data_IF_300279623483
#
_entry.id   IF_300279623483
#
_cell.length_a   1.000
_cell.length_b   1.000
_cell.length_c   1.000
_cell.angle_alpha   90.00
_cell.angle_beta   90.00
_cell.angle_gamma   90.00
#
_symmetry.space_group_name_H-M   'P 1'
#
loop_
_entity.id
_entity.type
_entity.pdbx_description
1 polymer ?
#
# COMPACT_ATOMS: atom_id res chain seq x y z
N UNK A 1 14.78 20.47 -8.53
CA UNK A 1 13.97 20.78 -7.67
C UNK A 1 15.04 20.13 -6.01
N UNK A 2 15.60 21.77 -5.58
CA UNK A 2 16.21 21.08 -4.28
C UNK A 2 15.00 21.13 -3.40
N UNK A 3 15.09 19.84 -2.92
CA UNK A 3 14.13 19.33 -2.02
C UNK A 3 14.15 20.23 -0.32
N UNK A 4 13.64 21.09 -0.51
CA UNK A 4 13.97 21.88 0.57
C UNK A 4 13.72 21.13 2.14
N UNK A 5 14.32 21.29 2.98
CA UNK A 5 14.08 20.73 4.36
C UNK A 5 12.62 21.23 4.85
N UNK A 6 11.34 20.04 5.59
CA UNK A 6 10.29 20.26 6.33
C UNK A 6 10.16 20.80 7.00
N UNK A 7 11.49 20.57 7.89
CA UNK A 7 11.93 21.28 9.19
C UNK A 7 13.54 21.74 9.49
N UNK A 8 13.80 22.82 9.74
CA UNK A 8 14.82 23.75 10.15
C UNK A 8 14.87 24.24 11.43
N UNK A 9 15.58 23.14 12.63
CA UNK A 9 16.09 23.73 13.79
C UNK A 9 16.87 25.13 13.62
N UNK A 10 16.48 26.12 14.46
CA UNK A 10 17.08 27.38 14.67
C UNK A 10 18.38 27.30 14.67
N UNK A 11 19.49 28.18 14.88
CA UNK A 11 20.68 28.52 15.68
C UNK A 11 20.56 28.42 17.51
N UNK A 12 19.81 29.56 17.25
CA UNK A 12 19.47 28.95 19.21
C UNK A 12 18.95 27.82 19.50
N UNK A 13 18.10 26.67 19.68
CA UNK A 13 18.07 25.29 19.72
C UNK A 13 19.03 24.58 19.04
N UNK A 14 19.69 24.75 18.19
CA UNK A 14 20.78 23.93 18.12
C UNK A 14 22.17 24.32 18.81
N UNK A 15 22.03 25.56 19.41
CA UNK A 15 23.25 25.35 20.50
C UNK A 15 23.06 25.30 21.83
N UNK A 16 21.65 25.07 22.34
CA UNK A 16 21.53 24.27 23.33
C UNK A 16 21.91 23.09 23.35
N UNK A 17 20.97 22.41 22.30
CA UNK A 17 21.10 20.81 22.12
C UNK A 17 22.26 20.52 21.70
N UNK A 18 23.37 20.88 21.23
CA UNK A 18 24.72 20.92 21.29
C UNK A 18 25.65 21.16 22.63
N UNK A 19 25.14 21.55 23.47
CA UNK A 19 25.70 21.93 24.70
C UNK A 19 25.20 20.91 25.69
N UNK A 20 23.72 20.28 25.15
CA UNK A 20 23.06 19.04 26.38
C UNK A 20 24.08 18.07 26.20
N UNK A 21 24.07 18.22 24.62
CA UNK A 21 24.51 16.88 23.88
C UNK A 21 25.98 16.33 24.77
N UNK A 22 26.98 17.36 24.53
CA UNK A 22 28.21 17.59 24.98
C UNK A 22 28.52 17.37 26.36
N UNK A 23 27.59 17.91 27.15
CA UNK A 23 27.24 17.80 28.79
C UNK A 23 27.19 16.21 28.85
N UNK A 24 26.38 15.53 28.08
CA UNK A 24 26.46 14.03 28.05
C UNK A 24 27.99 13.04 27.89
N UNK A 25 28.35 13.94 26.83
CA UNK A 25 29.42 13.26 26.30
C UNK A 25 30.26 13.69 27.04
N UNK A 26 30.65 14.43 27.84
CA UNK A 26 31.86 14.61 28.81
C UNK A 26 30.98 13.98 30.16
N UNK A 27 30.19 13.84 30.57
CA UNK A 27 29.98 12.78 31.83
C UNK A 27 29.83 11.18 31.34
N UNK A 28 29.21 10.55 30.35
CA UNK A 28 29.17 9.03 30.38
C UNK A 28 30.51 8.51 29.27
N UNK A 29 30.79 9.38 28.17
CA UNK A 29 31.60 9.12 27.71
C UNK A 29 33.15 9.71 27.66
N UNK A 30 33.17 10.22 28.70
CA UNK A 30 34.24 10.90 29.64
C UNK A 30 35.92 10.23 28.96
N UNK A 31 35.91 9.16 28.70
CA UNK A 31 37.47 8.71 28.16
C UNK A 31 37.62 9.00 26.94
N UNK A 32 36.14 8.93 25.67
CA UNK A 32 36.48 8.89 24.49
C UNK A 32 36.41 10.51 23.82
N UNK A 33 35.77 11.06 24.93
CA UNK A 33 35.71 12.61 24.49
C UNK A 33 37.22 13.36 25.05
N UNK A 34 37.35 12.85 25.89
CA UNK A 34 38.98 13.11 26.23
C UNK A 34 40.26 12.91 24.84
N UNK A 35 39.60 12.09 24.66
CA UNK A 35 40.77 11.31 23.63
C UNK A 35 40.45 11.91 22.32
N UNK A 36 38.88 12.42 21.95
CA UNK A 36 38.73 12.50 20.36
C UNK A 36 38.41 11.61 19.85
N UNK A 37 38.34 10.23 20.39
CA UNK A 37 38.13 9.00 19.35
C UNK A 37 36.84 8.10 19.89
N UNK A 38 35.65 8.07 19.02
CA UNK A 38 34.52 7.30 20.07
C UNK A 38 34.32 5.91 19.11
N UNK A 39 35.54 5.76 17.89
CA UNK A 39 35.81 4.45 17.34
C UNK A 39 35.82 3.13 17.74
N UNK A 40 36.19 3.35 19.13
CA UNK A 40 36.39 2.33 20.29
C UNK A 40 34.99 1.61 20.99
N UNK A 41 34.33 2.44 20.45
CA UNK A 41 32.75 1.79 21.21
C UNK A 41 32.40 1.12 20.70
N UNK A 42 31.60 -0.08 21.47
CA UNK A 42 30.86 -1.83 20.92
C UNK A 42 29.44 -0.96 20.02
N UNK A 43 29.07 -1.83 19.09
CA UNK A 43 28.06 -1.04 18.72
C UNK A 43 26.86 -1.32 19.61
N UNK A 44 26.77 -1.53 20.88
CA UNK A 44 25.59 -1.46 22.06
C UNK A 44 26.05 0.36 22.77
N UNK A 45 27.26 0.53 22.96
CA UNK A 45 27.71 1.79 23.17
C UNK A 45 27.69 2.60 22.12
N UNK A 46 27.75 2.57 20.94
CA UNK A 46 27.66 3.49 19.90
C UNK A 46 25.69 3.63 19.82
N UNK A 47 24.73 2.67 19.97
CA UNK A 47 23.95 2.94 19.75
C UNK A 47 23.10 3.95 20.90
N UNK A 48 23.50 3.85 22.16
CA UNK A 48 23.72 4.24 23.56
C UNK A 48 24.13 5.82 23.30
N UNK A 49 25.39 5.45 22.57
CA UNK A 49 25.65 6.84 22.11
C UNK A 49 24.50 7.96 21.79
N UNK A 50 24.25 7.05 20.36
CA UNK A 50 23.33 8.24 19.70
C UNK A 50 21.93 8.54 20.63
N UNK A 51 21.66 7.45 20.61
CA UNK A 51 20.53 7.87 22.04
C UNK A 51 20.68 8.88 23.19
N UNK A 52 21.46 8.59 23.79
CA UNK A 52 21.61 10.25 25.28
C UNK A 52 22.47 11.04 24.31
N UNK A 53 23.46 11.04 23.87
CA UNK A 53 23.85 12.49 23.01
C UNK A 53 22.98 13.21 21.68
N UNK A 54 23.02 12.46 21.21
CA UNK A 54 21.29 12.88 19.96
C UNK A 54 19.94 12.96 20.38
N UNK A 55 19.48 11.94 20.90
CA UNK A 55 18.01 11.88 20.06
C UNK A 55 17.28 12.66 21.38
N UNK A 56 18.10 11.96 23.07
CA UNK A 56 17.65 12.45 24.02
C UNK A 56 18.01 14.08 24.54
N UNK A 57 18.40 14.44 24.00
CA UNK A 57 19.11 16.13 24.55
C UNK A 57 18.22 17.40 23.06
N UNK A 58 18.35 16.04 21.85
CA UNK A 58 17.50 16.91 20.61
C UNK A 58 15.88 16.87 20.94
N UNK A 59 15.74 15.79 21.50
CA UNK A 59 13.69 16.10 22.43
C UNK A 59 13.78 16.66 23.36
N UNK A 60 14.75 17.64 23.86
CA UNK A 60 15.00 18.77 25.14
C UNK A 60 14.35 19.89 24.67
N UNK A 61 14.72 20.17 23.12
CA UNK A 61 15.11 21.50 22.26
C UNK A 61 13.72 21.99 21.47
N UNK A 62 13.36 21.05 20.60
CA UNK A 62 12.49 20.78 20.02
C UNK A 62 11.57 19.94 20.34
N UNK A 63 9.74 19.86 19.54
CA UNK A 63 9.02 19.45 19.88
C UNK A 63 9.01 17.91 19.56
N UNK A 64 7.76 16.89 19.55
CA UNK A 64 7.93 15.26 19.39
C UNK A 64 8.03 15.25 18.14
N UNK A 65 6.55 16.60 17.59
CA UNK A 65 6.46 16.70 15.71
C UNK A 65 8.00 17.08 15.15
N UNK A 66 8.32 17.98 15.62
CA UNK A 66 9.64 18.29 14.97
C UNK A 66 10.37 17.06 14.71
N UNK A 67 10.88 16.51 15.68
CA UNK A 67 11.63 15.12 15.93
C UNK A 67 10.86 14.37 14.66
N UNK A 68 9.88 14.31 14.54
CA UNK A 68 8.83 13.54 13.70
C UNK A 68 9.13 13.79 11.65
N UNK A 69 8.95 15.12 11.80
CA UNK A 69 8.84 15.42 10.63
C UNK A 69 10.76 15.50 9.98
N UNK A 70 11.64 15.65 11.31
CA UNK A 70 13.19 15.63 10.62
C UNK A 70 13.03 14.00 10.49
N UNK A 71 12.31 12.95 11.47
CA UNK A 71 12.72 11.56 10.82
C UNK A 71 12.25 10.75 9.48
N UNK A 72 11.32 11.64 9.25
CA UNK A 72 10.41 11.25 7.78
C UNK A 72 10.69 12.36 6.74
N UNK A 73 12.10 13.26 6.65
CA UNK A 73 12.30 14.00 5.49
C UNK A 73 13.78 13.89 5.55
N UNK A 74 14.47 13.48 4.90
CA UNK A 74 15.80 13.38 4.47
C UNK A 74 16.53 14.98 4.52
N UNK A 75 16.11 15.71 3.91
CA UNK A 75 16.54 17.28 3.49
C UNK A 75 16.45 17.84 5.07
N UNK A 76 16.18 17.72 5.96
CA UNK A 76 15.58 17.79 7.50
C UNK A 76 16.98 17.45 7.72
N UNK A 77 17.24 16.19 7.81
CA UNK A 77 18.09 15.56 8.63
C UNK A 77 19.49 15.87 8.24
N UNK A 78 19.55 16.57 6.82
CA UNK A 78 20.93 16.56 6.07
C UNK A 78 21.14 18.02 6.91
N UNK A 79 20.10 19.18 6.79
CA UNK A 79 20.19 20.33 7.48
C UNK A 79 20.48 19.89 9.19
N UNK A 80 19.67 19.29 10.35
CA UNK A 80 20.36 18.56 11.62
C UNK A 80 21.29 18.65 11.53
N UNK A 81 22.30 18.00 10.44
CA UNK A 81 23.50 17.24 10.88
C UNK A 81 24.37 18.59 10.54
N UNK A 82 24.12 19.15 9.57
CA UNK A 82 25.25 20.42 9.34
C UNK A 82 25.03 21.94 9.93
N UNK A 83 23.27 21.78 10.53
CA UNK A 83 23.53 22.34 11.78
C UNK A 83 24.55 22.66 13.45
N UNK A 84 24.41 20.69 13.51
CA UNK A 84 24.66 20.54 14.52
C UNK A 84 26.37 20.54 14.16
N UNK A 85 26.83 20.27 12.85
CA UNK A 85 28.46 20.64 12.48
C UNK A 85 28.88 21.96 12.61
N UNK A 86 27.96 22.76 12.30
CA UNK A 86 28.25 24.26 12.33
C UNK A 86 28.40 25.13 14.19
N UNK A 87 28.17 24.20 15.25
CA UNK A 87 27.77 24.57 16.23
C UNK A 87 28.67 23.84 17.37
N UNK A 88 29.39 22.56 17.14
CA UNK A 88 29.56 21.47 18.04
C UNK A 88 30.89 22.19 18.29
N UNK A 89 31.52 21.44 19.22
CA UNK A 89 32.44 21.86 19.70
C UNK A 89 33.10 20.69 20.93
N UNK A 90 34.70 20.87 20.79
CA UNK A 90 35.08 20.16 22.33
C UNK A 90 35.27 20.90 23.28
N UNK A 91 34.74 21.98 23.66
CA UNK A 91 34.97 22.65 24.81
C UNK A 91 34.54 22.00 26.03
N UNK A 92 35.40 21.91 27.26
CA UNK A 92 34.86 21.92 27.94
C UNK A 92 33.48 22.42 28.62
N UNK A 93 32.50 21.74 29.39
CA UNK A 93 31.17 21.86 30.09
C UNK A 93 31.16 22.13 31.10
N UNK A 94 30.78 22.40 32.39
CA UNK A 94 30.19 22.49 33.60
C UNK A 94 29.45 22.21 33.89
N UNK A 95 29.02 21.14 35.00
CA UNK A 95 27.89 20.40 34.95
C UNK A 95 27.81 19.52 36.17
N UNK A 96 26.68 19.65 36.98
CA UNK A 96 26.38 18.98 38.49
C UNK A 96 26.73 17.75 38.48
N UNK A 97 27.68 17.51 39.53
CA UNK A 97 27.86 15.93 40.07
C UNK A 97 27.02 14.67 39.83
N UNK A 98 26.08 14.95 40.55
CA UNK A 98 24.59 14.45 41.02
C UNK A 98 24.01 14.06 39.95
N UNK A 99 23.65 15.18 39.08
CA UNK A 99 22.97 14.37 37.75
C UNK A 99 24.33 13.84 36.59
N UNK A 100 25.12 14.04 36.69
CA UNK A 100 26.27 13.18 35.62
C UNK A 100 26.41 11.73 36.38
N UNK A 101 26.00 11.50 37.70
CA UNK A 101 26.20 9.99 38.66
C UNK A 101 25.40 9.54 38.22
N UNK A 102 23.75 9.95 38.63
CA UNK A 102 22.64 9.63 38.38
C UNK A 102 22.42 8.93 36.68
N UNK A 103 22.71 10.11 35.34
CA UNK A 103 23.22 9.78 34.27
C UNK A 103 24.22 8.54 33.82
N UNK A 104 25.08 8.35 34.66
CA UNK A 104 26.23 6.95 34.48
C UNK A 104 24.97 5.63 34.54
N UNK A 105 24.42 6.05 36.24
CA UNK A 105 23.81 4.51 36.65
C UNK A 105 22.57 4.48 36.01
N UNK A 106 22.02 4.99 35.17
CA UNK A 106 21.09 4.69 34.07
C UNK A 106 21.81 4.21 32.97
N UNK A 107 22.90 4.99 31.96
CA UNK A 107 23.41 4.58 31.39
C UNK A 107 23.70 3.32 31.55
N UNK A 108 24.41 2.55 32.96
CA UNK A 108 24.83 1.19 33.11
C UNK A 108 23.70 0.47 32.99
N UNK A 109 23.04 0.59 33.24
CA UNK A 109 21.73 -0.48 33.58
C UNK A 109 21.47 -0.37 32.15
N UNK A 110 21.22 0.50 31.25
CA UNK A 110 20.31 -0.03 30.15
C UNK A 110 21.68 -1.00 29.28
N UNK A 111 22.95 -0.09 29.05
CA UNK A 111 24.05 -0.86 28.67
C UNK A 111 24.35 -2.55 28.41
N UNK A 112 23.66 -2.70 30.05
CA UNK A 112 23.50 -4.39 30.25
C UNK A 112 22.06 -5.10 29.84
N UNK A 113 21.17 -4.22 29.72
CA UNK A 113 19.78 -4.27 29.04
C UNK A 113 19.93 -4.85 27.29
N UNK A 114 20.71 -3.58 26.73
CA UNK A 114 20.66 -3.47 25.21
C UNK A 114 21.66 -4.89 25.41
N UNK A 115 23.17 -5.28 25.76
CA UNK A 115 23.92 -6.20 25.76
C UNK A 115 23.16 -7.77 25.20
N UNK A 116 22.03 -7.46 26.59
CA UNK A 116 21.12 -8.68 27.17
C UNK A 116 20.43 -9.18 25.63
N UNK A 117 20.08 -8.16 25.70
CA UNK A 117 18.78 -7.93 24.05
C UNK A 117 19.62 -8.60 22.92
N UNK A 118 20.63 -8.54 22.75
CA UNK A 118 21.59 -8.62 21.70
C UNK A 118 21.48 -9.85 21.95
N UNK A 119 22.33 -9.95 22.55
CA UNK A 119 22.76 -11.46 22.86
C UNK A 119 21.17 -12.82 22.90
N UNK A 120 19.94 -12.22 23.16
CA UNK A 120 19.10 -13.11 23.36
C UNK A 120 18.64 -13.00 21.70
N UNK A 121 18.64 -12.30 20.72
CA UNK A 121 18.51 -12.01 19.31
C UNK A 121 19.35 -12.88 18.75
N UNK A 122 20.90 -12.78 19.20
CA UNK A 122 21.61 -13.58 18.28
C UNK A 122 20.96 -15.62 18.72
N UNK A 123 20.82 -15.50 19.65
CA UNK A 123 20.77 -17.04 20.34
C UNK A 123 19.27 -17.25 19.42
N UNK A 124 18.40 -16.53 19.35
CA UNK A 124 16.96 -17.09 18.71
C UNK A 124 17.65 -17.00 17.41
N UNK A 125 18.12 -16.13 16.75
CA UNK A 125 18.26 -16.35 14.84
C UNK A 125 19.16 -18.13 14.84
N UNK A 126 20.27 -18.21 15.99
CA UNK A 126 21.15 -19.24 15.71
C UNK A 126 19.77 -20.69 16.15
N UNK A 127 18.96 -20.26 16.75
CA UNK A 127 18.21 -21.41 16.81
C UNK A 127 17.18 -21.50 15.59
N UNK A 128 16.67 -20.28 15.07
CA UNK A 128 15.85 -20.50 14.52
C UNK A 128 16.76 -21.19 12.84
N UNK A 129 18.20 -20.67 12.55
CA UNK A 129 18.70 -21.54 11.56
C UNK A 129 19.34 -22.68 11.77
N UNK A 130 19.28 -23.25 12.77
CA UNK A 130 19.54 -24.65 13.04
C UNK A 130 18.61 -25.86 12.75
N UNK A 131 17.12 -25.22 13.06
CA UNK A 131 15.53 -25.69 12.88
C UNK A 131 15.29 -25.64 11.39
N UNK A 132 15.58 -24.60 10.51
CA UNK A 132 15.49 -24.10 9.45
C UNK A 132 16.53 -25.12 8.64
N UNK A 133 17.68 -25.52 8.76
CA UNK A 133 18.89 -26.49 8.04
C UNK A 133 18.27 -28.55 8.63
N UNK A 134 17.60 -28.28 9.66
CA UNK A 134 17.32 -29.44 10.01
C UNK A 134 15.47 -29.63 9.02
N UNK A 135 14.76 -29.07 8.79
CA UNK A 135 13.55 -28.68 8.31
C UNK A 135 13.98 -29.26 6.92
N UNK A 136 15.23 -28.76 5.98
CA UNK A 136 16.03 -28.87 4.78
C UNK A 136 16.27 -29.77 4.70
N UNK A 137 17.35 -30.56 5.75
CA UNK A 137 18.14 -31.93 5.39
C UNK A 137 16.58 -32.87 5.54
N UNK A 138 15.53 -32.74 6.58
CA UNK A 138 14.65 -33.70 6.24
C UNK A 138 13.74 -33.93 5.10
N UNK A 139 13.28 -32.62 4.34
CA UNK A 139 12.53 -32.36 3.63
C UNK A 139 13.35 -33.21 2.61
N UNK A 140 14.97 -33.04 2.30
CA UNK A 140 15.85 -33.68 0.85
C UNK A 140 16.01 -34.89 1.32
N UNK A 141 15.77 -35.63 2.84
CA UNK A 141 15.55 -37.06 3.22
C UNK A 141 14.39 -37.77 2.27
N UNK A 142 13.43 -36.81 2.38
CA UNK A 142 12.10 -37.26 2.39
C UNK A 142 11.32 -37.39 0.85
N UNK A 143 12.29 -36.19 0.15
CA UNK A 143 12.44 -36.01 -1.43
C UNK A 143 12.99 -37.26 -2.30
N UNK A 144 14.38 -37.78 -1.55
CA UNK A 144 14.97 -38.65 -1.96
C UNK A 144 13.98 -39.75 -1.55
N UNK A 145 13.80 -40.17 -0.55
CA UNK A 145 12.91 -41.58 -0.39
C UNK A 145 11.96 -41.34 -1.03
N UNK A 146 10.67 -40.41 -1.43
CA UNK A 146 9.88 -40.48 -2.35
C UNK A 146 9.93 -40.75 -3.89
N UNK A 147 11.61 -40.04 -4.15
CA UNK A 147 11.71 -40.20 -5.68
C UNK A 147 11.97 -41.38 -6.01
N UNK A 148 12.99 -42.88 -4.77
CA UNK A 148 13.16 -43.70 -4.67
C UNK A 148 11.94 -44.64 -5.13
N UNK A 149 11.20 -44.51 -4.31
CA UNK A 149 9.90 -45.27 -4.22
C UNK A 149 9.26 -44.76 -5.35
N UNK A 150 8.80 -43.78 -6.23
CA UNK A 150 8.14 -43.47 -7.15
C UNK A 150 8.73 -44.17 -8.46
N UNK A 151 10.25 -44.74 -8.21
CA UNK A 151 10.85 -45.47 -9.31
C UNK A 151 10.84 -47.05 -9.20
N UNK A 152 10.13 -47.41 -7.95
CA UNK A 152 9.58 -49.10 -7.63
C UNK A 152 7.92 -49.20 -8.89
N UNK A 153 7.87 -50.23 -9.20
CA UNK A 153 6.86 -50.82 -10.38
C UNK A 153 5.27 -50.34 -9.07
N UNK A 154 5.33 -50.48 -7.96
CA UNK A 154 4.43 -49.86 -7.01
C UNK A 154 3.64 -48.25 -6.91
N UNK A 155 5.22 -47.47 -6.73
CA UNK A 155 5.26 -46.11 -6.95
C UNK A 155 5.00 -45.67 -8.36
N UNK A 156 5.36 -46.07 -9.27
CA UNK A 156 4.87 -46.16 -10.81
C UNK A 156 3.02 -46.14 -11.08
N UNK A 157 2.95 -47.29 -10.27
CA UNK A 157 1.31 -47.53 -10.72
C UNK A 157 0.65 -46.74 -9.84
N UNK A 158 1.02 -46.08 -8.35
CA UNK A 158 0.24 -44.91 -7.77
C UNK A 158 0.32 -43.97 -8.79
N UNK A 159 1.45 -43.42 -9.17
CA UNK A 159 1.85 -42.14 -10.15
C UNK A 159 0.65 -41.86 -11.24
N UNK A 160 0.29 -43.17 -12.34
CA UNK A 160 0.27 -43.37 -12.95
C UNK A 160 -1.23 -43.08 -13.14
N UNK A 161 -1.90 -43.92 -11.49
CA UNK A 161 -3.70 -43.56 -11.03
C UNK A 161 -4.29 -41.95 -10.87
N UNK A 162 -2.93 -41.34 -9.93
CA UNK A 162 -2.56 -39.63 -9.44
C UNK A 162 -3.08 -39.21 -11.11
N UNK A 163 -2.56 -39.39 -11.66
CA UNK A 163 -2.42 -38.46 -13.10
C UNK A 163 -4.11 -38.99 -13.95
N UNK A 164 -4.04 -40.00 -13.71
CA UNK A 164 -5.46 -40.69 -14.50
C UNK A 164 -6.84 -39.45 -13.50
N UNK A 165 -6.54 -39.75 -12.59
CA UNK A 165 -7.69 -38.95 -11.14
C UNK A 165 -7.85 -37.58 -11.62
N UNK A 166 -6.19 -36.90 -11.93
CA UNK A 166 -5.84 -35.38 -12.12
C UNK A 166 -6.78 -35.29 -13.38
N UNK A 167 -6.50 -35.72 -14.88
CA UNK A 167 -7.29 -35.72 -15.78
C UNK A 167 -8.66 -35.48 -15.75
N UNK A 168 -9.29 -37.07 -14.75
CA UNK A 168 -10.63 -37.17 -14.95
C UNK A 168 -11.25 -35.74 -14.24
N UNK A 169 -10.57 -35.30 -12.78
CA UNK A 169 -10.91 -34.03 -12.42
C UNK A 169 -10.99 -32.83 -13.24
N UNK A 170 -9.75 -32.69 -14.72
CA UNK A 170 -10.04 -31.47 -15.39
C UNK A 170 -10.87 -31.53 -16.12
N UNK A 171 -11.19 -32.95 -16.72
CA UNK A 171 -11.97 -33.04 -17.72
C UNK A 171 -13.31 -32.93 -16.99
N UNK A 172 -14.03 -33.38 -16.03
CA UNK A 172 -14.93 -33.08 -15.27
C UNK A 172 -15.39 -31.47 -15.04
N UNK A 173 -13.86 -30.86 -14.37
CA UNK A 173 -14.20 -29.13 -14.81
C UNK A 173 -14.11 -28.60 -15.68
N UNK A 174 -13.97 -29.08 -17.09
CA UNK A 174 -13.91 -28.00 -18.34
C UNK A 174 -15.81 -28.91 -18.99
N UNK A 175 -16.07 -29.55 -18.32
CA UNK A 175 -17.38 -29.79 -18.62
C UNK A 175 -18.61 -29.40 -17.72
N UNK A 176 -18.18 -29.17 -16.20
CA UNK A 176 -18.72 -28.27 -15.74
C UNK A 176 -19.20 -26.37 -16.15
N UNK A 177 -17.65 -26.71 -16.64
CA UNK A 177 -17.46 -25.06 -17.24
C UNK A 177 -18.49 -25.24 -18.60
N UNK A 178 -18.54 -25.81 -19.34
CA UNK A 178 -19.45 -25.81 -20.65
C UNK A 178 -20.57 -25.90 -20.64
N UNK A 179 -21.36 -26.77 -19.48
CA UNK A 179 -22.60 -26.55 -19.24
C UNK A 179 -22.95 -25.69 -18.64
N UNK A 180 -22.03 -24.76 -17.83
CA UNK A 180 -22.11 -23.43 -17.31
C UNK A 180 -22.07 -22.50 -17.84
N UNK A 181 -21.63 -22.19 -19.39
CA UNK A 181 -21.68 -21.66 -20.88
C UNK A 181 -22.80 -21.56 -21.35
N UNK A 182 -23.14 -22.68 -21.07
CA UNK A 182 -24.15 -23.07 -22.12
C UNK A 182 -25.84 -22.68 -21.18
N UNK A 183 -25.53 -22.92 -20.02
CA UNK A 183 -26.52 -22.50 -19.57
C UNK A 183 -26.97 -20.65 -19.39
N UNK A 184 -25.48 -19.94 -19.33
CA UNK A 184 -25.78 -18.97 -19.53
C UNK A 184 -26.24 -18.11 -20.62
N UNK A 185 -25.68 -18.83 -22.04
CA UNK A 185 -26.16 -18.95 -23.32
C UNK A 185 -27.96 -18.76 -23.57
N UNK A 186 -28.22 -19.88 -22.87
CA UNK A 186 -29.51 -19.96 -22.63
C UNK A 186 -30.29 -19.18 -21.71
N UNK A 187 -29.69 -19.21 -20.33
CA UNK A 187 -30.41 -17.37 -20.14
C UNK A 187 -30.31 -16.07 -20.41
N UNK A 188 -29.25 -16.24 -21.07
CA UNK A 188 -29.04 -14.90 -22.17
C UNK A 188 -29.95 -14.35 -23.45
N UNK A 189 -30.46 -15.82 -23.90
CA UNK A 189 -31.38 -16.18 -24.92
C UNK A 189 -32.78 -15.42 -24.41
N UNK A 190 -32.86 -16.51 -23.32
CA UNK A 190 -34.21 -16.00 -22.75
C UNK A 190 -34.25 -14.86 -22.15
N UNK A 191 -33.29 -14.33 -21.62
CA UNK A 191 -33.38 -12.41 -21.92
C UNK A 191 -33.59 -11.63 -22.84
N UNK A 192 -32.85 -12.14 -24.05
CA UNK A 192 -32.99 -11.68 -24.98
C UNK A 192 -34.55 -11.21 -25.97
N UNK A 193 -34.66 -13.13 -25.73
CA UNK A 193 -36.43 -13.23 -25.86
C UNK A 193 -37.22 -12.26 -25.15
N UNK A 194 -37.26 -12.38 -24.22
CA UNK A 194 -38.01 -11.70 -23.54
C UNK A 194 -37.57 -9.82 -23.32
N UNK A 195 -36.79 -9.43 -24.13
CA UNK A 195 -36.37 -8.07 -24.05
C UNK A 195 -37.09 -7.76 -25.84
N UNK A 196 -36.42 -8.53 -26.44
CA UNK A 196 -37.42 -9.05 -27.40
C UNK A 196 -38.96 -8.73 -27.75
N UNK A 197 -39.52 -9.76 -26.83
CA UNK A 197 -41.05 -9.33 -26.57
C UNK A 197 -41.74 -8.11 -26.04
N UNK A 198 -40.71 -7.67 -25.14
CA UNK A 198 -41.25 -6.47 -24.31
C UNK A 198 -40.96 -5.18 -25.43
N UNK A 199 -39.85 -5.37 -26.12
CA UNK A 199 -39.41 -4.58 -27.29
C UNK A 199 -40.75 -4.38 -28.64
N UNK A 200 -41.53 -5.41 -28.81
CA UNK A 200 -42.31 -5.29 -29.48
C UNK A 200 -43.23 -5.42 -29.41
N UNK A 201 -44.13 -5.06 -28.37
CA UNK A 201 -45.25 -4.58 -27.41
C UNK A 201 -44.95 -3.43 -27.28
N UNK A 202 -43.78 -2.76 -27.25
CA UNK A 202 -43.35 -1.26 -26.86
C UNK A 202 -43.47 -0.64 -28.29
N UNK A 203 -43.01 -1.06 -29.35
CA UNK A 203 -43.40 -0.87 -30.90
C UNK A 203 -44.40 -1.14 -31.24
N UNK A 204 -45.12 -1.96 -31.07
CA UNK A 204 -46.63 -1.90 -31.00
C UNK A 204 -47.43 -1.06 -30.08
N UNK A 205 -47.18 -0.39 -29.65
CA UNK A 205 -47.94 0.94 -28.69
C UNK A 205 -47.34 1.99 -29.56
N UNK A 206 -46.31 2.21 -29.79
CA UNK A 206 -45.57 3.79 -30.30
C UNK A 206 -46.35 3.54 -31.51
N UNK A 207 -46.71 2.52 -32.77
CA UNK A 207 -47.39 2.23 -33.99
C UNK A 207 -48.76 2.55 -33.81
N UNK A 208 -49.61 1.46 -32.87
CA UNK A 208 -50.98 2.46 -32.63
C UNK A 208 -50.94 3.82 -32.10
N UNK A 209 -49.83 4.36 -31.46
CA UNK A 209 -49.96 5.98 -31.23
C UNK A 209 -49.62 6.83 -32.11
N UNK A 210 -48.81 6.22 -32.92
CA UNK A 210 -48.48 7.12 -34.28
C UNK A 210 -49.73 7.29 -35.30
N UNK A 211 -50.21 5.99 -35.63
CA UNK A 211 -51.84 5.70 -35.97
C UNK A 211 -52.82 6.61 -35.80
N UNK A 212 -52.79 6.49 -34.50
CA UNK A 212 -54.00 7.83 -34.10
C UNK A 212 -53.59 8.68 -34.32
N UNK A 213 -52.59 9.44 -33.95
CA UNK A 213 -51.79 10.97 -34.76
C UNK A 213 -51.85 11.08 -35.95
N UNK A 214 -51.37 10.57 -36.67
CA UNK A 214 -51.98 10.55 -38.07
C UNK A 214 -53.17 10.30 -38.62
N UNK A 215 -54.27 9.59 -38.04
CA UNK A 215 -55.62 9.90 -37.98
C UNK A 215 -56.19 11.30 -37.58
N UNK A 216 -55.32 11.51 -36.28
CA UNK A 216 -55.81 13.00 -35.91
C UNK A 216 -55.48 14.17 -37.22
N UNK A 217 -54.11 13.62 -37.72
CA UNK A 217 -53.88 14.87 -38.39
C UNK A 217 -54.10 15.57 -40.07
N UNK A 218 -55.10 14.35 -40.16
CA UNK A 218 -55.23 14.12 -41.46
C UNK A 218 -56.91 14.19 -41.27
N UNK A 219 -58.13 14.00 -40.50
CA UNK A 219 -58.63 15.09 -40.27
C UNK A 219 -58.93 16.46 -40.16
N UNK A 220 -57.52 17.12 -39.30
CA UNK A 220 -57.67 18.37 -39.30
C UNK A 220 -56.57 18.95 -40.34
N UNK A 221 -56.57 17.83 -41.46
CA UNK A 221 -56.24 18.78 -42.65
C UNK A 221 -57.30 19.13 -44.25
N UNK A 222 -58.01 17.86 -43.39
CA UNK A 222 -59.75 17.66 -44.35
C UNK A 222 -60.62 19.29 -44.23
N UNK A 223 -60.65 19.76 -42.92
CA UNK A 223 -61.61 20.78 -42.80
C UNK A 223 -60.76 21.62 -42.89
N UNK A 224 -59.62 22.26 -43.48
CA UNK A 224 -59.07 23.57 -43.60
C UNK A 224 -58.96 24.02 -44.89
N UNK A 225 -59.18 23.01 -45.80
CA UNK A 225 -59.44 22.85 -47.49
C UNK A 225 -60.79 23.46 -47.53
N UNK A 226 -61.70 24.13 -46.88
CA UNK A 226 -63.64 24.18 -46.88
C UNK A 226 -63.84 25.94 -46.89
N UNK A 227 -63.04 26.89 -46.01
CA UNK A 227 -63.32 28.16 -46.11
C UNK A 227 -62.67 29.34 -46.71
N UNK A 228 -61.70 28.92 -47.60
CA UNK A 228 -61.02 30.46 -48.15
C UNK A 228 -61.50 30.31 -50.15
N UNK A 229 -62.60 31.15 -50.29
CA UNK A 229 -62.78 31.47 -51.66
C UNK A 229 -63.86 31.17 -51.89
N UNK A 230 -64.94 32.30 -51.52
CA UNK A 230 -66.62 32.92 -51.92
C UNK A 230 -66.49 33.77 -52.17
N UNK A 231 -65.53 35.11 -52.81
CA UNK A 231 -66.05 36.38 -52.66
C UNK A 231 -66.40 36.85 -54.01
N UNK A 232 -68.01 37.23 -54.77
CA UNK A 232 -68.15 38.08 -55.49
C UNK A 232 -67.58 37.57 -57.06
N UNK A 233 -68.93 37.28 -58.11
CA UNK A 233 -68.26 37.18 -59.37
C UNK A 233 -68.38 36.42 -60.13
N UNK A 234 -68.98 36.12 -61.09
CA UNK A 234 -69.16 34.78 -62.47
C UNK A 234 -67.91 34.60 -63.57
N UNK A 235 -67.49 33.64 -63.55
CA UNK A 235 -67.99 32.64 -63.44
C UNK A 235 -66.49 32.09 -64.25
N UNK A 236 -66.34 30.58 -63.52
CA UNK A 236 -65.50 29.86 -63.97
C UNK A 236 -63.84 29.20 -63.83
N UNK A 237 -63.51 29.09 -62.56
CA UNK A 237 -61.92 28.37 -62.39
C UNK A 237 -62.04 27.25 -62.18
N UNK A 238 -60.97 26.54 -63.04
CA UNK A 238 -60.86 24.79 -63.38
C UNK A 238 -59.76 24.66 -61.52
N UNK A 239 -60.14 24.60 -60.41
CA UNK A 239 -58.88 24.37 -59.38
C UNK A 239 -57.94 23.03 -59.89
N UNK A 240 -56.77 22.98 -58.61
CA UNK A 240 -55.64 22.34 -58.59
C UNK A 240 -55.82 21.83 -57.47
N UNK A 241 -55.97 20.61 -56.80
CA UNK A 241 -55.50 19.87 -55.84
C UNK A 241 -54.57 18.79 -56.31
N UNK A 242 -53.33 18.45 -55.99
CA UNK A 242 -52.86 16.81 -55.33
C UNK A 242 -53.09 16.41 -54.24
#
# INVERSE_FOLDING_TARGET
MTNSPKYEISDENTKKWVLEGNKVEQCIFSKEWKAGNFNKLSDEERYLHQKYVYEMTLGQVISPNNIHLIGSDSASQVYLHQQFLKFNHGNKIEFDKNWCNNLKAQYKNELIQVKNYVKQQKAQALAQQKELKRQQAQAEKERKAREAYLRTPQGQAELAYQQQMLEQQRQYQQQMLAAQRQAAEQAAFQQLSNTINSGLQSVTQTIQRNTQLINQMNQNMRSSCQSIGNGWGTGSWTNVCY
#
